data_IF_817888708656
#
_entry.id   IF_817888708656
#
_cell.length_a   1.000
_cell.length_b   1.000
_cell.length_c   1.000
_cell.angle_alpha   90.00
_cell.angle_beta   90.00
_cell.angle_gamma   90.00
#
_symmetry.space_group_name_H-M   'P 1'
#
loop_
_entity.id
_entity.type
_entity.pdbx_description
1 polymer ?
#
# COMPACT_ATOMS: atom_id res chain seq x y z
N UNK A 1 13.76 13.86 -21.43
CA UNK A 1 12.65 13.06 -21.95
C UNK A 1 12.14 12.24 -20.54
N UNK A 2 11.05 12.42 -19.67
CA UNK A 2 11.02 11.92 -18.72
C UNK A 2 10.32 10.80 -18.49
N UNK A 3 11.23 9.87 -17.61
CA UNK A 3 10.79 8.36 -17.49
C UNK A 3 9.33 8.22 -16.82
N UNK A 4 8.55 7.17 -17.55
CA UNK A 4 7.27 7.10 -16.69
C UNK A 4 7.24 5.94 -15.61
N UNK A 5 8.58 6.05 -15.02
CA UNK A 5 8.58 5.07 -14.02
C UNK A 5 9.05 5.84 -12.36
N UNK A 6 9.15 7.03 -12.70
CA UNK A 6 9.33 8.07 -11.41
C UNK A 6 8.10 8.31 -10.49
N UNK A 7 6.91 8.16 -11.08
CA UNK A 7 6.17 8.66 -10.00
C UNK A 7 5.32 7.22 -9.80
N UNK A 8 5.41 6.37 -10.06
CA UNK A 8 5.02 5.13 -9.40
C UNK A 8 5.51 4.12 -8.51
N UNK A 9 6.98 4.55 -8.31
CA UNK A 9 8.11 4.02 -6.89
C UNK A 9 7.82 4.85 -6.17
N UNK A 10 7.60 6.54 -5.91
CA UNK A 10 7.84 7.23 -4.58
C UNK A 10 6.54 7.00 -4.09
N UNK A 11 4.98 6.48 -4.98
CA UNK A 11 3.72 6.16 -4.53
C UNK A 11 4.23 4.87 -3.58
N UNK A 12 4.57 3.95 -3.81
CA UNK A 12 5.10 2.90 -3.38
C UNK A 12 6.02 2.96 -1.82
N UNK A 13 6.84 3.58 -2.32
CA UNK A 13 7.94 3.54 -1.06
C UNK A 13 7.22 4.59 -0.09
N UNK A 14 6.07 5.30 -1.16
CA UNK A 14 5.61 6.35 0.54
C UNK A 14 4.36 5.32 1.00
N UNK A 15 4.11 4.61 0.52
CA UNK A 15 2.77 3.68 1.23
C UNK A 15 3.55 2.82 2.37
N UNK A 16 4.87 2.32 2.25
CA UNK A 16 5.53 1.42 2.80
C UNK A 16 6.22 1.96 3.92
N UNK A 17 6.83 2.84 3.85
CA UNK A 17 7.18 4.02 4.29
C UNK A 17 6.35 4.46 6.10
N UNK A 18 5.14 4.59 5.61
CA UNK A 18 3.83 4.60 6.58
C UNK A 18 3.79 3.94 7.04
N UNK A 19 3.26 2.87 6.13
CA UNK A 19 2.80 1.27 6.87
C UNK A 19 3.80 1.20 7.69
N UNK A 20 5.02 1.23 7.89
CA UNK A 20 6.16 1.00 8.86
C UNK A 20 5.95 1.54 9.99
N UNK A 21 5.20 3.00 10.22
CA UNK A 21 5.39 4.04 11.00
C UNK A 21 4.42 2.84 12.36
N UNK A 22 3.59 2.50 11.79
CA UNK A 22 2.23 1.76 12.54
C UNK A 22 2.96 0.03 13.00
N UNK A 23 2.68 -0.33 14.37
CA UNK A 23 2.74 -1.59 15.10
C UNK A 23 2.25 -2.40 14.60
N UNK A 24 0.43 -2.37 13.53
CA UNK A 24 0.02 -3.45 13.48
C UNK A 24 0.32 -3.44 11.86
N UNK A 25 -0.22 -4.55 11.62
CA UNK A 25 -0.22 -5.34 10.20
C UNK A 25 -1.04 -5.05 9.34
N UNK A 26 -0.39 -4.75 8.16
CA UNK A 26 -1.64 -3.83 7.30
C UNK A 26 -1.43 -4.91 5.76
N UNK A 27 -2.30 -5.43 5.29
CA UNK A 27 -2.37 -6.37 4.48
C UNK A 27 -3.32 -5.76 2.99
N UNK A 28 -2.41 -5.54 1.77
CA UNK A 28 -2.87 -4.96 0.78
C UNK A 28 -3.45 -6.67 -0.02
N UNK A 29 -4.99 -6.87 -0.37
CA UNK A 29 -5.15 -7.46 -1.55
C UNK A 29 -5.86 -6.65 -2.47
N UNK A 30 -6.07 -7.72 -4.23
CA UNK A 30 -6.36 -7.18 -5.46
C UNK A 30 -6.95 -8.57 -5.64
N UNK A 31 -7.91 -8.97 -5.95
CA UNK A 31 -8.43 -9.95 -6.65
C UNK A 31 -7.68 -11.36 -6.21
N UNK A 32 -6.40 -12.19 -6.76
CA UNK A 32 -6.03 -13.77 -6.13
C UNK A 32 -4.67 -12.85 -5.88
N UNK A 33 -4.40 -11.40 -5.87
CA UNK A 33 -2.83 -11.10 -5.14
C UNK A 33 -2.92 -10.90 -4.17
N UNK A 34 -2.07 -11.03 -3.15
CA UNK A 34 -2.14 -10.34 -1.43
C UNK A 34 -0.47 -9.50 -1.43
N UNK A 35 -0.45 -8.39 -0.59
CA UNK A 35 0.88 -7.50 -0.15
C UNK A 35 1.09 -7.33 0.92
N UNK A 36 1.95 -7.30 1.25
CA UNK A 36 2.09 -6.49 2.71
C UNK A 36 2.33 -5.05 2.22
N UNK A 37 1.88 -3.76 3.02
CA UNK A 37 1.89 -2.65 2.85
C UNK A 37 2.98 -2.19 3.27
N UNK A 38 3.81 -3.21 4.03
CA UNK A 38 5.34 -3.07 4.79
C UNK A 38 6.02 -3.09 3.64
N UNK A 39 6.19 -3.98 2.77
CA UNK A 39 6.89 -4.83 1.66
C UNK A 39 6.93 -3.85 0.48
N UNK A 40 8.08 -3.33 0.07
CA UNK A 40 8.03 -1.96 -1.22
C UNK A 40 7.98 -3.10 -2.38
N UNK A 41 8.46 -4.19 -2.21
CA UNK A 41 8.77 -5.20 -3.32
C UNK A 41 7.15 -5.94 -3.24
N UNK A 42 6.37 -6.22 -2.76
CA UNK A 42 4.91 -6.72 -2.54
C UNK A 42 4.27 -5.19 -3.53
N UNK A 43 3.66 -4.34 -2.79
CA UNK A 43 3.40 -3.13 -3.09
C UNK A 43 3.41 -2.71 -4.54
N UNK A 44 4.82 -2.64 -4.78
CA UNK A 44 5.11 -2.32 -6.36
C UNK A 44 4.51 -3.41 -7.46
N UNK A 45 4.05 -4.65 -6.82
CA UNK A 45 3.64 -6.20 -7.83
C UNK A 45 2.30 -5.64 -7.97
N UNK A 46 1.32 -5.28 -6.52
CA UNK A 46 0.20 -5.37 -6.35
C UNK A 46 -0.09 -4.31 -7.30
N UNK A 47 0.50 -2.80 -7.12
CA UNK A 47 -0.21 -1.76 -7.91
C UNK A 47 -0.25 -1.48 -9.35
N UNK A 48 1.17 -2.57 -9.95
CA UNK A 48 1.28 -2.86 -11.58
C UNK A 48 -0.35 -3.77 -11.82
N UNK A 49 -0.92 -4.45 -11.01
CA UNK A 49 -2.14 -5.15 -11.15
C UNK A 49 -3.20 -4.45 -10.82
N UNK A 50 -2.93 -3.02 -9.99
CA UNK A 50 -4.26 -2.63 -9.39
C UNK A 50 -4.87 -1.77 -10.29
N UNK A 51 -6.42 -2.39 -10.87
CA UNK A 51 -7.05 -2.06 -11.64
C UNK A 51 -8.47 -1.86 -11.29
N UNK A 52 -9.03 -2.26 -10.19
CA UNK A 52 -10.21 -2.83 -10.63
C UNK A 52 -10.82 -2.54 -8.33
N UNK A 53 -10.47 -3.28 -7.90
CA UNK A 53 -10.70 -2.88 -6.71
C UNK A 53 -9.54 -3.53 -5.51
N UNK A 54 -9.05 -2.86 -4.57
CA UNK A 54 -8.03 -2.70 -3.34
C UNK A 54 -8.86 -3.23 -2.29
N UNK A 55 -8.67 -4.35 -1.71
CA UNK A 55 -8.62 -4.82 -0.22
C UNK A 55 -7.89 -4.02 1.00
N UNK A 56 -8.11 -3.48 1.85
CA UNK A 56 -6.92 -2.85 2.77
C UNK A 56 -7.21 -3.78 4.35
N UNK A 57 -6.54 -4.32 4.84
CA UNK A 57 -6.37 -4.77 6.03
C UNK A 57 -5.78 -4.76 6.79
N UNK A 58 -6.05 -4.21 8.27
CA UNK A 58 -5.28 -4.26 9.14
C UNK A 58 -5.75 -4.82 10.15
N UNK A 59 -4.77 -5.27 11.47
CA UNK A 59 -4.96 -6.18 12.94
C UNK A 59 -3.57 -5.50 13.46
N UNK A 60 -4.08 -5.07 14.69
CA UNK A 60 -3.50 -4.97 15.69
C UNK A 60 -3.76 -3.25 16.42
N UNK A 61 -3.09 -3.35 17.54
CA UNK A 61 -3.45 -2.09 18.11
C UNK A 61 -3.71 -0.63 17.76
N UNK A 62 -3.40 -0.40 16.30
CA UNK A 62 -2.64 0.87 15.66
C UNK A 62 -3.73 0.80 14.23
N UNK A 63 -4.70 -0.17 14.53
CA UNK A 63 -5.66 -1.06 12.86
C UNK A 63 -6.29 0.28 12.59
N UNK A 64 -7.19 1.02 13.07
CA UNK A 64 -8.04 1.79 13.00
C UNK A 64 -7.43 3.18 12.15
N UNK A 65 -6.29 3.58 12.69
CA UNK A 65 -5.47 4.68 12.40
C UNK A 65 -4.69 4.38 10.99
N UNK A 66 -4.87 3.09 10.78
CA UNK A 66 -3.63 2.70 10.01
C UNK A 66 -3.91 2.51 8.64
N UNK A 67 -5.11 1.93 8.76
CA UNK A 67 -6.27 1.73 7.82
C UNK A 67 -6.97 3.17 7.05
N UNK A 68 -7.45 4.07 8.25
CA UNK A 68 -7.56 5.79 7.42
C UNK A 68 -6.03 6.48 6.92
N UNK A 69 -5.05 6.13 7.30
CA UNK A 69 -4.01 6.77 6.32
C UNK A 69 -3.76 6.28 5.34
N UNK A 70 -3.81 4.93 5.20
CA UNK A 70 -3.31 4.54 4.03
C UNK A 70 -4.18 4.21 2.95
N UNK A 71 -5.39 4.81 3.55
CA UNK A 71 -6.62 4.56 2.32
C UNK A 71 -6.65 5.93 2.38
N UNK A 72 -6.15 7.21 2.60
CA UNK A 72 -5.94 8.32 2.55
C UNK A 72 -5.13 8.87 0.99
N UNK A 73 -4.15 7.47 1.72
CA UNK A 73 -2.89 7.80 0.75
C UNK A 73 -2.89 7.10 -0.51
N UNK A 74 -3.76 6.20 -0.82
CA UNK A 74 -4.35 5.63 -2.05
C UNK A 74 -5.31 6.30 -2.70
N UNK A 75 -6.22 7.03 -2.18
CA UNK A 75 -7.45 8.02 -2.73
C UNK A 75 -6.99 9.25 -3.43
N UNK A 76 -5.61 9.78 -3.29
CA UNK A 76 -4.79 10.72 -3.75
C UNK A 76 -4.00 10.72 -4.87
#
# INVERSE_FOLDING_TARGET
MSSPHGLQGRRATRLTTTASQFECSIQLSSNDCAADAKNVSEVMRLSARAGLRLRIQASGADESVALRVICALLTD
#
